data_IF_270548290547
#
_entry.id   IF_270548290547
#
_cell.length_a   1.000
_cell.length_b   1.000
_cell.length_c   1.000
_cell.angle_alpha   90.00
_cell.angle_beta   90.00
_cell.angle_gamma   90.00
#
_symmetry.space_group_name_H-M   'P 1'
#
loop_
_entity.id
_entity.type
_entity.pdbx_description
1 polymer ?
#
# COMPACT_ATOMS: atom_id res chain seq x y z
N UNK A 1 8.21 1.72 -22.35
CA UNK A 1 6.80 2.23 -22.57
C UNK A 1 6.47 0.39 -21.65
N UNK A 2 7.11 -0.88 -22.37
CA UNK A 2 6.71 -1.93 -21.71
C UNK A 2 7.18 -2.08 -20.05
N UNK A 3 8.45 -1.95 -19.76
CA UNK A 3 8.69 -1.82 -18.33
C UNK A 3 7.37 -0.83 -17.65
N UNK A 4 6.99 0.45 -18.06
CA UNK A 4 6.35 0.82 -17.38
C UNK A 4 5.00 0.32 -16.99
N UNK A 5 3.82 -0.21 -17.91
CA UNK A 5 2.79 -1.58 -17.50
C UNK A 5 3.34 -2.18 -17.23
N UNK A 6 4.63 -2.97 -17.14
CA UNK A 6 5.05 -3.84 -15.79
C UNK A 6 4.68 -3.14 -14.46
N UNK A 7 5.29 -2.26 -14.12
CA UNK A 7 5.37 -1.43 -12.89
C UNK A 7 4.59 -1.30 -12.30
N UNK A 8 3.36 -0.65 -13.29
CA UNK A 8 1.96 -0.48 -12.93
C UNK A 8 1.12 -1.19 -12.25
N UNK A 9 1.63 -2.58 -13.08
CA UNK A 9 0.26 -3.71 -12.87
C UNK A 9 1.04 -4.54 -11.47
N UNK A 10 2.31 -4.19 -11.34
CA UNK A 10 2.99 -5.00 -10.00
C UNK A 10 2.73 -4.04 -9.04
N UNK A 11 2.95 -2.85 -9.10
CA UNK A 11 2.16 -1.66 -8.03
C UNK A 11 0.34 -1.87 -7.96
N UNK A 12 -0.48 -1.87 -8.61
CA UNK A 12 -1.06 -2.74 -8.40
C UNK A 12 -1.72 -3.72 -7.77
N UNK A 13 -0.92 -4.67 -8.35
CA UNK A 13 -1.22 -6.47 -7.39
C UNK A 13 -0.33 -6.14 -5.65
N UNK A 14 0.29 -5.04 -5.38
CA UNK A 14 0.52 -4.73 -4.25
C UNK A 14 -0.40 -3.82 -3.51
N UNK A 15 -0.98 -3.18 -3.81
CA UNK A 15 -1.81 -2.17 -3.93
C UNK A 15 -3.12 -3.15 -3.08
N UNK A 16 -3.76 -4.06 -4.47
CA UNK A 16 -4.83 -5.02 -3.95
C UNK A 16 -4.32 -5.63 -2.87
N UNK A 17 -3.24 -6.66 -2.88
CA UNK A 17 -2.63 -7.17 -1.70
C UNK A 17 -2.72 -6.58 -0.25
N UNK A 18 -2.31 -5.28 -0.52
CA UNK A 18 -2.20 -4.29 0.92
C UNK A 18 -3.63 -3.69 1.51
N UNK A 19 -4.71 -3.73 0.86
CA UNK A 19 -5.97 -4.01 0.80
C UNK A 19 -6.95 -4.57 1.27
N UNK A 20 -6.87 -6.06 0.62
CA UNK A 20 -6.75 -7.37 1.33
C UNK A 20 -6.14 -7.54 2.81
N UNK A 21 -4.64 -7.36 2.92
CA UNK A 21 -4.20 -7.09 4.46
C UNK A 21 -5.02 -6.67 5.58
N UNK A 22 -5.73 -5.01 5.28
CA UNK A 22 -5.96 -4.17 5.55
C UNK A 22 -7.80 -5.05 6.04
N UNK A 23 -8.32 -5.28 5.04
CA UNK A 23 -9.55 -5.77 5.16
C UNK A 23 -9.94 -6.97 6.51
N UNK A 24 -8.83 -7.88 6.16
CA UNK A 24 -8.30 -8.43 7.31
C UNK A 24 -8.37 -8.36 8.22
N UNK A 25 -7.33 -7.55 8.96
CA UNK A 25 -6.99 -6.78 10.02
C UNK A 25 -8.01 -6.36 10.60
N UNK A 26 -9.11 -5.48 10.06
CA UNK A 26 -10.32 -4.93 10.11
C UNK A 26 -11.25 -5.78 10.81
N UNK A 27 -10.94 -6.89 9.68
CA UNK A 27 -11.70 -7.78 10.68
C UNK A 27 -11.88 -8.78 11.79
N UNK A 28 -10.72 -8.87 11.92
CA UNK A 28 -9.84 -9.56 13.19
C UNK A 28 -10.12 -8.35 14.07
N UNK A 29 -9.81 -7.48 14.01
CA UNK A 29 -9.98 -6.48 15.13
C UNK A 29 -11.75 -6.49 15.99
N UNK A 30 -12.28 -6.72 15.06
CA UNK A 30 -13.65 -6.91 15.89
C UNK A 30 -13.68 -7.74 16.77
N UNK A 31 -12.98 -8.51 17.05
CA UNK A 31 -13.04 -9.97 18.11
C UNK A 31 -11.46 -9.88 18.79
N UNK A 32 -10.40 -9.36 18.46
CA UNK A 32 -9.23 -9.19 18.89
C UNK A 32 -8.61 -8.59 19.33
N UNK A 33 -7.60 -8.05 20.18
CA UNK A 33 -6.66 -6.85 20.17
C UNK A 33 -5.86 -6.60 19.48
N UNK A 34 -5.42 -5.31 18.82
CA UNK A 34 -4.61 -5.32 17.62
C UNK A 34 -3.61 -5.80 17.58
N UNK A 35 -2.77 -6.39 18.21
CA UNK A 35 -1.79 -7.17 18.14
C UNK A 35 -1.76 -8.59 17.61
N UNK A 36 -3.05 -8.96 18.44
CA UNK A 36 -3.61 -10.81 17.90
C UNK A 36 -3.88 -10.42 16.38
N UNK A 37 -4.82 -9.17 16.22
CA UNK A 37 -5.46 -9.02 15.13
C UNK A 37 -4.16 -9.20 13.89
N UNK A 38 -2.81 -8.80 14.13
CA UNK A 38 -1.67 -8.42 12.83
C UNK A 38 -1.30 -9.95 13.27
N UNK A 39 -0.79 -10.70 14.18
CA UNK A 39 -0.19 -12.36 14.00
C UNK A 39 -1.55 -13.02 13.20
N UNK A 40 -2.93 -12.75 13.41
CA UNK A 40 -3.77 -13.93 12.81
C UNK A 40 -3.57 -13.72 11.39
N UNK A 41 -3.57 -12.42 10.96
CA UNK A 41 -3.23 -11.77 9.45
C UNK A 41 -1.94 -12.58 8.80
N UNK A 42 -0.66 -12.56 9.44
CA UNK A 42 0.53 -13.43 9.15
C UNK A 42 0.20 -14.78 8.73
N UNK A 43 -0.56 -15.02 9.72
CA UNK A 43 -0.26 -16.75 9.80
C UNK A 43 -1.16 -16.72 8.61
N UNK A 44 -2.66 -16.21 8.01
CA UNK A 44 -3.10 -16.60 7.41
C UNK A 44 -2.49 -15.77 5.71
N UNK A 45 -1.70 -15.60 5.47
CA UNK A 45 -0.72 -15.09 4.58
C UNK A 45 0.28 -16.27 3.72
N UNK A 46 0.71 -16.86 5.46
CA UNK A 46 1.14 -17.86 5.22
C UNK A 46 1.02 -19.36 5.15
N UNK A 47 0.06 -19.60 5.39
CA UNK A 47 -1.10 -20.53 5.34
C UNK A 47 -1.25 -20.45 3.85
N UNK A 48 -1.28 -19.42 2.92
CA UNK A 48 -1.77 -19.34 1.25
C UNK A 48 -0.15 -19.70 0.41
N UNK A 49 1.15 -19.46 1.15
CA UNK A 49 1.99 -19.58 0.21
C UNK A 49 2.97 -20.26 1.33
N UNK A 50 2.90 -22.06 0.69
CA UNK A 50 3.72 -22.70 1.32
C UNK A 50 4.93 -22.46 0.88
N UNK A 51 6.12 -23.09 2.20
CA UNK A 51 8.01 -23.05 1.77
C UNK A 51 8.25 -21.63 1.68
N UNK A 52 7.45 -20.30 2.11
CA UNK A 52 7.60 -18.80 2.33
C UNK A 52 8.59 -18.99 3.58
N UNK A 53 9.85 -18.26 3.25
CA UNK A 53 10.44 -17.89 4.73
C UNK A 53 9.85 -16.80 5.42
N UNK A 54 9.82 -16.65 7.12
CA UNK A 54 9.45 -15.09 7.79
C UNK A 54 9.65 -14.04 7.14
N UNK A 55 10.91 -13.84 7.06
CA UNK A 55 11.50 -12.73 6.40
C UNK A 55 11.25 -12.14 5.07
N UNK A 56 10.99 -13.28 3.77
CA UNK A 56 10.62 -12.74 2.80
C UNK A 56 8.87 -12.54 2.45
N UNK A 57 7.96 -13.07 3.43
CA UNK A 57 6.66 -12.99 3.84
C UNK A 57 7.01 -11.69 4.40
N UNK A 58 7.33 -11.04 5.64
CA UNK A 58 7.20 -9.78 6.00
C UNK A 58 7.68 -8.81 5.25
N UNK A 59 8.40 -8.63 4.39
CA UNK A 59 9.21 -7.90 2.83
C UNK A 59 7.58 -7.23 2.30
N UNK A 60 7.12 -8.47 2.11
CA UNK A 60 6.50 -8.25 0.89
C UNK A 60 4.91 -7.99 1.65
N UNK A 61 4.46 -8.37 2.58
CA UNK A 61 3.22 -7.37 3.60
C UNK A 61 3.91 -6.32 3.63
N UNK A 62 5.04 -5.94 4.41
CA UNK A 62 5.21 -4.57 4.45
C UNK A 62 5.16 -3.74 3.20
N UNK A 63 6.19 -4.19 2.15
CA UNK A 63 5.75 -3.69 0.78
C UNK A 63 4.15 -2.81 0.30
N UNK A 64 3.45 -4.46 0.49
CA UNK A 64 1.56 -3.69 0.78
C UNK A 64 0.91 -3.12 0.94
N UNK A 65 1.26 -2.93 2.32
CA UNK A 65 1.26 -2.19 3.64
C UNK A 65 1.42 -0.56 2.95
N UNK A 66 2.56 0.26 2.60
CA UNK A 66 2.75 0.79 2.17
C UNK A 66 2.72 1.31 0.55
N UNK A 67 2.47 0.77 -0.15
CA UNK A 67 1.76 1.16 -1.34
C UNK A 67 0.41 1.36 -1.19
N UNK A 68 -0.25 0.63 -0.58
CA UNK A 68 -1.68 0.32 0.01
C UNK A 68 -2.34 1.96 0.39
N UNK A 69 -1.42 1.97 1.51
CA UNK A 69 -1.14 3.64 2.56
C UNK A 69 -1.14 4.68 1.37
N UNK A 70 0.09 4.47 0.90
CA UNK A 70 -0.19 6.01 -0.19
C UNK A 70 -0.78 6.00 -1.15
N UNK A 71 -1.10 4.86 -2.25
CA UNK A 71 -2.31 5.41 -3.19
C UNK A 71 -4.12 4.89 -2.81
N UNK A 72 -3.94 4.58 -1.26
CA UNK A 72 -5.12 4.65 -1.00
C UNK A 72 -5.79 6.05 -0.37
N UNK A 73 -4.66 6.85 -0.22
CA UNK A 73 -4.98 8.20 0.42
C UNK A 73 -4.73 9.27 -0.86
N UNK A 74 -3.96 8.91 -2.06
CA UNK A 74 -3.59 9.90 -3.32
C UNK A 74 -4.43 9.56 -4.22
N UNK A 75 -4.95 8.75 -4.32
CA UNK A 75 -6.30 7.99 -5.25
C UNK A 75 -5.20 6.75 -6.13
N UNK A 76 -6.08 5.39 -6.17
CA UNK A 76 -5.69 4.32 -6.91
C UNK A 76 -5.62 4.99 -8.69
N UNK A 77 -6.19 5.82 -8.81
CA UNK A 77 -6.01 6.23 -10.33
C UNK A 77 -4.32 6.94 -10.94
N UNK A 78 -4.14 7.38 -9.29
CA UNK A 78 -2.22 7.72 -9.32
C UNK A 78 -1.49 6.34 -10.25
N UNK A 79 -1.81 5.51 -9.12
CA UNK A 79 -1.22 3.95 -9.61
C UNK A 79 -0.50 4.14 -11.42
N UNK A 80 -1.68 4.44 -12.40
CA UNK A 80 -1.77 4.44 -13.80
C UNK A 80 -0.68 5.74 -13.91
N UNK A 81 -0.48 6.58 -13.48
CA UNK A 81 0.08 8.07 -13.83
C UNK A 81 1.61 7.67 -13.28
N UNK A 82 1.94 6.35 -12.19
CA UNK A 82 3.81 5.98 -12.58
C UNK A 82 4.79 6.03 -13.50
N UNK A 83 5.77 6.25 -13.86
CA UNK A 83 6.33 6.10 -15.39
C UNK A 83 7.81 5.15 -14.75
N UNK A 84 8.22 5.70 -13.08
CA UNK A 84 9.78 5.78 -13.45
C UNK A 84 9.97 4.70 -11.94
N UNK A 85 9.15 4.82 -11.29
CA UNK A 85 9.34 3.97 -10.30
C UNK A 85 8.41 2.58 -10.13
N UNK A 86 9.82 1.85 -9.45
CA UNK A 86 8.84 0.10 -9.55
C UNK A 86 8.29 -0.03 -7.85
N UNK A 87 7.25 -0.46 -7.82
CA UNK A 87 6.80 -0.99 -6.36
C UNK A 87 8.21 -0.99 -5.10
N UNK A 88 9.45 -1.74 -5.78
CA UNK A 88 10.56 -1.76 -4.88
C UNK A 88 11.22 0.11 -4.38
N UNK A 89 10.97 0.82 -5.25
CA UNK A 89 11.79 1.90 -4.42
C UNK A 89 10.39 2.46 -4.19
N UNK A 90 9.14 2.31 -4.44
CA UNK A 90 8.23 3.13 -3.29
C UNK A 90 8.02 2.37 -1.96
N UNK A 91 8.29 1.41 -2.07
CA UNK A 91 8.28 0.46 -0.95
C UNK A 91 9.86 0.95 0.25
N UNK A 92 10.71 1.33 0.06
CA UNK A 92 11.81 1.99 0.17
C UNK A 92 11.67 3.32 1.03
N UNK A 93 10.40 4.12 0.58
CA UNK A 93 10.26 5.65 1.07
C UNK A 93 10.06 5.03 2.91
N UNK A 94 10.42 6.00 3.78
CA UNK A 94 9.97 5.49 5.03
C UNK A 94 8.40 6.50 5.27
N UNK A 95 8.01 5.72 6.70
CA UNK A 95 6.44 6.46 6.57
C UNK A 95 6.51 7.73 6.79
N UNK A 96 7.37 8.77 6.93
CA UNK A 96 7.38 10.19 7.53
C UNK A 96 7.54 10.48 5.89
N UNK A 97 8.33 10.19 5.17
CA UNK A 97 8.22 10.69 3.73
C UNK A 97 7.02 10.01 2.86
N UNK A 98 6.27 9.32 3.02
CA UNK A 98 4.59 8.68 2.58
C UNK A 98 3.51 9.66 3.24
N UNK A 99 4.33 10.07 4.39
CA UNK A 99 3.08 11.08 5.01
C UNK A 99 3.31 12.36 4.45
N UNK A 100 4.67 12.72 4.15
CA UNK A 100 5.23 14.06 3.33
C UNK A 100 3.99 14.22 2.11
N UNK A 101 4.27 13.20 1.30
CA UNK A 101 3.95 13.13 -0.13
C UNK A 101 1.59 13.33 0.08
N UNK A 102 2.05 12.48 0.84
CA UNK A 102 0.17 13.01 1.38
C UNK A 102 0.07 13.66 1.48
N UNK A 103 0.12 14.57 2.59
CA UNK A 103 -0.20 16.00 3.13
C UNK A 103 0.25 17.10 1.65
N UNK A 104 1.01 16.71 0.94
CA UNK A 104 1.58 17.44 0.25
C UNK A 104 0.38 17.46 -0.91
N UNK A 105 -0.19 16.61 -1.29
CA UNK A 105 -0.74 15.89 -2.33
C UNK A 105 -2.27 17.19 -1.85
N UNK A 106 -3.22 16.09 -0.93
CA UNK A 106 -3.97 16.45 -0.17
C UNK A 106 -4.31 18.55 0.04
N UNK A 107 -2.65 19.13 0.29
CA UNK A 107 -2.83 20.57 0.42
C UNK A 107 -3.45 21.00 -0.99
N UNK A 108 -2.43 20.59 -2.16
CA UNK A 108 -2.80 20.93 -3.33
C UNK A 108 -3.74 20.96 -4.43
N UNK A 109 -5.05 19.37 -3.68
CA UNK A 109 -6.49 19.57 -3.76
C UNK A 109 -7.34 20.67 -3.40
N UNK A 110 -7.45 21.24 -2.32
CA UNK A 110 -7.81 22.22 -1.34
C UNK A 110 -7.26 23.51 -1.98
N UNK A 111 -6.73 23.64 -2.61
CA UNK A 111 -6.65 24.99 -3.72
C UNK A 111 -6.65 25.44 -4.81
N UNK A 112 -7.04 24.29 -5.63
CA UNK A 112 -7.45 24.57 -6.21
C UNK A 112 -9.27 24.14 -6.88
N UNK A 113 -9.49 24.45 -5.59
CA UNK A 113 -10.73 24.59 -5.22
C UNK A 113 -11.73 26.05 -5.08
N UNK A 114 -11.00 26.80 -4.64
CA UNK A 114 -11.58 28.45 -5.10
C UNK A 114 -11.80 28.84 -6.50
N UNK A 115 -13.24 29.39 -6.44
CA UNK A 115 -13.50 29.67 -7.68
C UNK A 115 -12.75 31.38 -8.03
N UNK A 116 -12.42 31.41 -8.81
CA UNK A 116 -12.16 32.73 -9.89
C UNK A 116 -13.10 33.48 -9.62
N UNK A 117 -13.41 34.85 -8.69
CA UNK A 117 -14.39 35.42 -9.29
C UNK A 117 -14.48 36.37 -10.18
#
# INVERSE_FOLDING_TARGET
>A
MQNEITNQDVITNYYLFGKALSERLEHHKKSNPPYASLLLVNEEVKEQIPNITDTTLWKKVERSRKIYKLFLNIGEDKIQRVRSFSALTISKLRKEDIDSIILTILKQKNQSTTPVT
#
